data_IF_672863227432
#
_entry.id   IF_672863227432
#
_cell.length_a   1.000
_cell.length_b   1.000
_cell.length_c   1.000
_cell.angle_alpha   90.00
_cell.angle_beta   90.00
_cell.angle_gamma   90.00
#
_symmetry.space_group_name_H-M   'P 1'
#
loop_
_entity.id
_entity.type
_entity.pdbx_description
1 polymer ?
#
# COMPACT_ATOMS: atom_id res chain seq x y z
N UNK A 1 5.80 -5.67 28.24
CA UNK A 1 4.84 -6.55 29.63
C UNK A 1 3.97 -7.49 28.56
N UNK A 2 3.69 -6.91 27.20
CA UNK A 2 2.65 -7.83 26.35
C UNK A 2 3.63 -8.15 25.41
N UNK A 3 3.29 -9.20 24.94
CA UNK A 3 3.84 -10.18 23.68
C UNK A 3 3.77 -9.90 22.47
N UNK A 4 2.58 -9.31 22.39
CA UNK A 4 1.27 -9.46 21.29
C UNK A 4 0.96 -7.61 21.25
N UNK A 5 0.76 -7.30 20.26
CA UNK A 5 0.52 -5.75 20.01
C UNK A 5 0.25 -5.89 18.47
N UNK A 6 -1.08 -5.37 18.28
CA UNK A 6 -1.58 -4.82 17.27
C UNK A 6 -1.19 -3.10 17.06
N UNK A 7 -0.17 -2.42 16.01
CA UNK A 7 0.38 -1.36 16.14
C UNK A 7 -0.33 -0.50 14.89
N UNK A 8 -1.12 0.43 15.04
CA UNK A 8 -2.04 1.57 14.33
C UNK A 8 -1.27 2.63 14.43
N UNK A 9 -0.50 2.86 13.19
CA UNK A 9 0.47 3.65 12.57
C UNK A 9 0.47 4.42 10.96
N UNK A 10 -0.17 5.54 10.97
CA UNK A 10 0.07 5.99 9.67
C UNK A 10 0.95 5.90 8.79
N UNK A 11 0.87 6.21 7.43
CA UNK A 11 1.65 6.13 6.37
C UNK A 11 2.43 6.96 6.43
N UNK A 12 4.21 6.89 6.30
CA UNK A 12 5.08 8.02 6.66
C UNK A 12 5.36 8.21 8.22
N UNK A 13 4.75 7.45 9.48
CA UNK A 13 5.55 7.44 10.72
C UNK A 13 6.29 6.35 11.22
N UNK A 14 7.48 6.22 10.08
CA UNK A 14 8.32 5.12 10.39
C UNK A 14 8.38 3.77 10.31
N UNK A 15 7.46 3.56 10.19
CA UNK A 15 6.82 1.84 10.52
C UNK A 15 7.71 1.08 10.20
N UNK A 16 8.71 1.28 8.97
CA UNK A 16 9.76 0.34 8.80
C UNK A 16 10.59 0.36 9.59
N UNK A 17 11.10 1.32 10.27
CA UNK A 17 11.73 1.93 11.22
C UNK A 17 11.43 0.62 12.36
N UNK A 18 10.58 1.09 12.57
CA UNK A 18 10.21 0.66 13.87
C UNK A 18 9.99 -0.94 14.30
N UNK A 19 9.72 -1.37 12.77
CA UNK A 19 9.89 -2.89 12.75
C UNK A 19 11.26 -3.50 12.78
N UNK A 20 12.13 -2.75 11.97
CA UNK A 20 13.64 -3.01 11.98
C UNK A 20 14.09 -2.97 13.60
N UNK A 21 13.58 -1.68 14.09
CA UNK A 21 14.35 -1.62 15.90
C UNK A 21 13.89 -3.27 16.35
N UNK A 22 11.82 -3.61 16.30
CA UNK A 22 11.78 -4.34 17.18
C UNK A 22 12.63 -6.02 16.38
N UNK A 23 13.24 -6.34 15.24
CA UNK A 23 13.85 -7.19 14.53
C UNK A 23 14.98 -7.68 15.13
N UNK A 24 15.85 -6.27 14.98
CA UNK A 24 17.21 -6.14 15.78
C UNK A 24 17.40 -6.35 16.98
N UNK A 25 16.20 -5.83 18.03
CA UNK A 25 16.11 -6.33 19.29
C UNK A 25 16.33 -8.11 19.27
N UNK A 26 15.18 -8.69 18.54
CA UNK A 26 15.31 -10.19 19.27
C UNK A 26 16.10 -11.08 18.31
N UNK A 27 16.70 -10.81 17.26
CA UNK A 27 17.90 -11.35 16.53
C UNK A 27 19.41 -10.77 17.78
N UNK A 28 19.29 -9.82 18.36
CA UNK A 28 20.07 -9.95 19.61
C UNK A 28 20.20 -10.94 20.70
N UNK A 29 18.64 -10.87 20.58
CA UNK A 29 18.34 -12.27 21.53
C UNK A 29 17.91 -13.97 20.97
N UNK A 30 18.70 -14.18 19.92
CA UNK A 30 19.08 -15.03 19.53
C UNK A 30 17.63 -15.57 19.10
N UNK A 31 16.62 -14.79 18.55
CA UNK A 31 15.16 -15.06 18.38
C UNK A 31 14.90 -15.55 16.53
N UNK A 32 14.74 -16.26 16.22
CA UNK A 32 14.12 -16.63 14.68
C UNK A 32 13.06 -15.42 14.60
N UNK A 33 12.96 -14.69 13.35
CA UNK A 33 11.88 -13.68 13.00
C UNK A 33 11.40 -14.36 11.85
N UNK A 34 9.87 -14.06 11.50
CA UNK A 34 9.24 -14.44 10.42
C UNK A 34 8.26 -12.46 10.32
N UNK A 35 9.00 -12.30 9.03
CA UNK A 35 8.32 -10.96 8.71
C UNK A 35 7.35 -11.08 7.38
N UNK A 36 5.40 -11.10 7.60
CA UNK A 36 5.08 -11.27 6.49
C UNK A 36 4.66 -10.44 5.75
N UNK A 37 4.48 -9.92 4.64
CA UNK A 37 3.97 -8.59 3.50
C UNK A 37 3.50 -9.13 2.49
N UNK A 38 2.39 -8.54 2.02
CA UNK A 38 1.49 -8.00 1.10
C UNK A 38 2.41 -8.78 -0.16
N UNK A 39 3.37 -8.09 -1.04
CA UNK A 39 3.98 -7.74 -1.80
C UNK A 39 5.40 -8.13 -1.76
N UNK A 40 5.87 -8.70 -3.49
CA UNK A 40 7.43 -8.87 -3.81
C UNK A 40 7.77 -7.44 -3.37
N UNK A 41 7.21 -6.75 -3.53
CA UNK A 41 7.87 -5.30 -3.68
C UNK A 41 8.13 -4.97 -2.30
N UNK A 42 7.40 -5.01 -1.46
CA UNK A 42 7.06 -4.48 0.08
C UNK A 42 8.51 -5.83 0.61
N UNK A 43 8.84 -7.05 0.22
CA UNK A 43 9.96 -7.39 0.70
C UNK A 43 11.19 -6.70 0.46
N UNK A 44 11.26 -6.75 -1.25
CA UNK A 44 12.54 -5.91 -1.80
C UNK A 44 12.27 -4.45 -0.79
N UNK A 45 11.85 -3.83 -0.98
CA UNK A 45 11.56 -2.41 0.20
C UNK A 45 12.14 -2.78 1.57
N UNK A 46 11.66 -3.51 2.46
CA UNK A 46 11.70 -3.57 3.66
C UNK A 46 13.09 -3.96 3.61
N UNK A 47 13.98 -5.03 2.65
CA UNK A 47 15.20 -5.52 3.10
C UNK A 47 15.92 -4.89 2.87
N UNK A 48 15.61 -3.64 1.94
CA UNK A 48 16.92 -2.17 1.74
C UNK A 48 16.60 -1.32 2.18
N UNK A 49 15.63 -1.25 2.85
CA UNK A 49 15.24 -0.19 4.48
C UNK A 49 16.36 -0.62 5.32
N UNK A 50 16.12 -1.62 6.22
CA UNK A 50 17.06 -2.29 6.67
C UNK A 50 18.70 -2.19 6.64
N UNK A 51 19.13 -2.44 5.07
CA UNK A 51 20.00 -2.03 4.62
C UNK A 51 20.72 -0.68 4.97
N UNK A 52 19.47 0.10 4.54
CA UNK A 52 19.88 1.64 4.51
C UNK A 52 19.84 2.42 5.86
N UNK A 53 19.35 1.33 7.17
CA UNK A 53 19.37 1.88 8.61
C UNK A 53 20.84 0.86 8.98
N UNK A 54 22.07 0.74 7.92
CA UNK A 54 23.02 0.40 8.43
C UNK A 54 23.50 -1.50 9.09
N UNK A 55 22.57 -2.06 8.91
CA UNK A 55 22.22 -3.34 9.49
C UNK A 55 23.28 -4.47 7.79
N UNK A 56 24.07 -4.94 8.66
CA UNK A 56 24.48 -6.31 7.55
C UNK A 56 23.03 -7.25 6.85
N UNK A 57 22.41 -6.64 6.33
CA UNK A 57 21.29 -7.53 5.95
C UNK A 57 21.41 -9.25 5.08
N UNK A 58 22.71 -9.64 4.43
CA UNK A 58 23.12 -10.08 3.81
C UNK A 58 23.29 -11.43 5.16
N UNK A 59 23.98 -11.09 6.15
CA UNK A 59 24.12 -12.04 7.38
C UNK A 59 23.00 -12.91 8.26
N UNK A 60 21.94 -11.77 8.22
CA UNK A 60 20.56 -11.67 8.76
C UNK A 60 19.68 -12.32 7.96
N UNK A 61 19.02 -11.99 7.17
CA UNK A 61 17.92 -11.71 6.80
C UNK A 61 17.82 -12.52 5.52
N UNK A 62 16.78 -13.22 5.01
CA UNK A 62 16.57 -14.01 3.94
C UNK A 62 15.21 -13.55 3.21
N UNK A 63 15.15 -13.05 1.54
CA UNK A 63 13.85 -13.02 1.32
C UNK A 63 13.11 -14.34 0.71
N UNK A 64 12.09 -14.69 0.79
CA UNK A 64 11.27 -15.54 0.31
C UNK A 64 10.13 -15.33 -0.68
N UNK A 65 10.24 -15.03 -2.00
CA UNK A 65 9.15 -15.19 -2.64
C UNK A 65 8.86 -15.63 -3.90
N UNK A 66 8.09 -15.33 -5.00
CA UNK A 66 8.62 -16.62 -6.40
C UNK A 66 9.80 -16.39 -7.33
N UNK A 67 10.03 -17.46 -7.53
CA UNK A 67 11.22 -17.63 -7.99
C UNK A 67 12.51 -17.72 -6.59
N UNK A 68 12.31 -17.48 -5.43
CA UNK A 68 13.41 -17.57 -4.20
C UNK A 68 13.83 -19.05 -3.39
N UNK A 69 14.71 -19.54 -2.90
CA UNK A 69 14.99 -20.52 -2.25
C UNK A 69 14.20 -20.20 -1.07
N UNK A 70 13.89 -21.34 -0.56
CA UNK A 70 12.42 -21.16 0.88
C UNK A 70 13.36 -22.05 1.70
N UNK A 71 14.57 -22.53 1.87
CA UNK A 71 15.21 -23.15 3.03
C UNK A 71 16.75 -22.72 3.41
N UNK A 72 16.64 -22.01 4.39
CA UNK A 72 17.93 -21.09 5.29
C UNK A 72 17.78 -20.95 6.27
N UNK A 73 19.07 -20.89 6.91
CA UNK A 73 19.53 -20.76 8.22
C UNK A 73 19.70 -19.52 8.94
N UNK A 74 18.96 -18.57 8.00
CA UNK A 74 19.02 -16.87 8.50
C UNK A 74 18.40 -16.94 9.50
N UNK A 75 18.22 -15.86 10.42
CA UNK A 75 17.22 -15.72 11.28
C UNK A 75 16.23 -15.14 11.35
N UNK A 76 16.14 -14.18 10.09
CA UNK A 76 15.21 -13.39 10.12
C UNK A 76 15.01 -13.73 8.30
N UNK A 77 13.39 -13.83 8.43
CA UNK A 77 12.78 -14.46 6.75
C UNK A 77 11.77 -12.81 6.74
N UNK A 78 11.90 -12.84 5.73
CA UNK A 78 11.54 -11.93 4.74
C UNK A 78 10.35 -12.01 3.91
N UNK A 79 9.35 -11.95 4.02
CA UNK A 79 8.19 -12.97 2.49
C UNK A 79 6.78 -12.33 2.14
N UNK A 80 6.16 -13.24 1.40
CA UNK A 80 4.87 -13.05 0.92
C UNK A 80 4.04 -13.96 1.52
N UNK A 81 2.96 -13.73 1.70
CA UNK A 81 2.04 -15.24 2.91
C UNK A 81 2.00 -16.16 1.42
N UNK A 82 1.78 -15.60 0.36
CA UNK A 82 1.59 -16.68 -0.94
C UNK A 82 2.38 -17.72 -0.89
N UNK A 83 3.97 -17.05 -0.94
CA UNK A 83 4.89 -18.09 -0.81
C UNK A 83 5.31 -19.31 0.36
N UNK A 84 4.04 -19.29 1.17
CA UNK A 84 4.37 -19.70 2.49
C UNK A 84 3.28 -20.37 3.03
N UNK A 85 2.24 -20.00 2.96
CA UNK A 85 0.80 -20.48 3.53
C UNK A 85 0.71 -21.90 3.37
N UNK A 86 1.18 -22.21 2.28
CA UNK A 86 0.80 -23.95 1.77
C UNK A 86 2.23 -24.78 2.42
N UNK A 87 3.28 -24.41 3.25
CA UNK A 87 4.00 -24.66 3.88
C UNK A 87 3.51 -25.52 5.42
N UNK A 88 4.74 -26.61 5.59
CA UNK A 88 3.61 -27.69 6.86
C UNK A 88 3.93 -26.53 8.29
N UNK A 89 3.08 -26.67 9.07
CA UNK A 89 3.71 -26.42 10.26
C UNK A 89 4.83 -26.45 10.87
N UNK A 90 5.89 -27.95 10.75
CA UNK A 90 7.10 -28.12 11.07
C UNK A 90 7.97 -26.86 10.52
N UNK A 91 7.96 -26.07 9.37
CA UNK A 91 8.43 -25.15 8.85
C UNK A 91 8.10 -23.53 9.81
N UNK A 92 7.45 -23.44 10.39
CA UNK A 92 6.91 -22.31 11.56
C UNK A 92 7.09 -22.43 12.71
N UNK A 93 7.65 -23.53 13.24
CA UNK A 93 7.84 -23.80 14.51
C UNK A 93 9.42 -23.35 15.05
N UNK A 94 9.97 -23.15 13.91
CA UNK A 94 11.24 -22.41 14.39
C UNK A 94 11.01 -20.35 14.89
N UNK A 95 10.43 -20.11 14.44
CA UNK A 95 9.79 -18.83 14.57
C UNK A 95 9.30 -18.40 15.91
N UNK A 96 10.06 -17.87 16.61
CA UNK A 96 9.36 -17.40 18.13
C UNK A 96 8.87 -16.22 18.03
N UNK A 97 9.02 -14.76 16.79
CA UNK A 97 8.83 -13.77 16.80
C UNK A 97 8.06 -13.72 15.37
N UNK A 98 6.51 -13.37 15.73
CA UNK A 98 6.33 -13.42 13.67
C UNK A 98 5.89 -11.54 13.97
N UNK A 99 6.02 -10.88 12.80
CA UNK A 99 5.55 -9.72 12.39
C UNK A 99 4.71 -9.84 10.98
N UNK A 100 3.56 -9.12 11.19
CA UNK A 100 2.67 -8.89 9.86
C UNK A 100 2.82 -7.47 9.99
N UNK A 101 2.87 -7.04 8.65
CA UNK A 101 2.97 -5.59 7.84
C UNK A 101 1.47 -5.63 6.93
N UNK A 102 1.37 -4.46 6.86
CA UNK A 102 -0.43 -4.34 6.31
C UNK A 102 -1.00 -5.31 6.94
N UNK A 103 -1.09 -5.32 8.45
CA UNK A 103 -1.88 -6.25 9.32
C UNK A 103 -3.57 -6.06 9.16
N UNK A 104 -4.04 -5.18 8.37
CA UNK A 104 -5.63 -5.40 8.00
C UNK A 104 -5.84 -6.50 7.09
N UNK A 105 -4.51 -6.74 6.32
CA UNK A 105 -4.89 -7.86 5.16
C UNK A 105 -5.59 -9.26 6.23
N UNK A 106 -5.14 -9.77 7.42
CA UNK A 106 -4.96 -10.33 7.71
C UNK A 106 -6.10 -11.35 8.34
N UNK A 107 -6.96 -10.68 7.85
CA UNK A 107 -8.51 -11.37 7.46
C UNK A 107 -8.57 -12.24 6.48
N UNK A 108 -8.23 -12.86 5.98
CA UNK A 108 -8.34 -13.78 4.81
C UNK A 108 -7.33 -14.95 5.16
N UNK A 109 -8.34 -16.26 4.71
CA UNK A 109 -8.30 -17.59 5.29
C UNK A 109 -6.68 -17.79 5.29
N UNK A 110 -6.05 -17.81 4.11
CA UNK A 110 -4.45 -18.01 3.87
C UNK A 110 -3.65 -17.52 5.24
N UNK A 111 -3.87 -16.03 5.45
CA UNK A 111 -3.25 -15.63 6.23
C UNK A 111 -3.22 -15.65 8.22
N UNK A 112 -4.69 -16.04 7.93
CA UNK A 112 -5.03 -17.19 9.18
C UNK A 112 -4.20 -18.40 9.83
N UNK A 113 -4.10 -18.70 8.49
CA UNK A 113 -3.74 -20.49 8.49
C UNK A 113 -2.41 -20.36 8.66
N UNK A 114 -1.86 -19.75 8.44
CA UNK A 114 -0.56 -19.32 8.62
C UNK A 114 -0.17 -18.91 10.34
N UNK A 115 -1.23 -17.82 10.76
CA UNK A 115 -0.90 -17.53 11.82
C UNK A 115 -1.25 -18.82 13.00
N UNK A 116 -2.29 -19.51 12.62
CA UNK A 116 -2.35 -20.81 13.51
C UNK A 116 -1.72 -22.00 13.28
N UNK A 117 -0.67 -22.00 11.93
CA UNK A 117 0.70 -22.83 11.99
C UNK A 117 1.72 -22.24 13.21
N UNK A 118 1.80 -20.56 13.11
CA UNK A 118 2.93 -20.02 14.34
C UNK A 118 2.29 -20.21 15.67
N UNK A 119 1.35 -21.37 15.77
CA UNK A 119 0.97 -21.38 17.28
C UNK A 119 1.76 -21.06 18.45
N UNK A 120 3.20 -21.22 18.52
CA UNK A 120 4.55 -20.94 19.62
C UNK A 120 5.22 -20.06 19.32
N UNK A 121 4.97 -19.76 18.47
CA UNK A 121 5.20 -17.92 18.09
C UNK A 121 4.53 -17.12 19.45
N UNK A 122 5.52 -16.72 20.33
CA UNK A 122 5.59 -15.94 21.42
C UNK A 122 5.22 -15.00 21.20
N UNK A 123 6.00 -13.53 20.53
CA UNK A 123 5.86 -12.52 20.24
C UNK A 123 5.72 -12.24 18.98
N UNK A 124 4.04 -11.76 18.77
CA UNK A 124 3.18 -11.02 17.72
C UNK A 124 3.32 -9.69 17.62
N UNK A 125 3.36 -9.57 15.85
CA UNK A 125 3.71 -7.87 16.32
C UNK A 125 2.44 -7.88 14.32
N UNK A 126 1.87 -7.26 14.64
CA UNK A 126 0.98 -6.48 13.78
C UNK A 126 1.02 -5.05 13.30
N UNK A 127 0.96 -4.42 12.31
CA UNK A 127 1.21 -3.15 12.00
C UNK A 127 0.41 -2.92 10.64
N UNK A 128 -0.49 -2.11 10.89
CA UNK A 128 -1.09 -1.38 9.78
C UNK A 128 -1.41 0.32 10.37
N UNK A 129 -1.72 1.01 8.95
CA UNK A 129 -2.38 2.22 8.90
C UNK A 129 -3.41 2.68 9.04
N UNK A 130 -3.97 1.62 9.03
CA UNK A 130 -5.90 1.92 8.59
C UNK A 130 -6.28 0.39 9.08
N UNK A 131 -7.49 0.52 9.79
CA UNK A 131 -8.86 -0.76 9.75
C UNK A 131 -9.83 -0.56 9.14
N UNK A 132 -10.72 -1.04 8.46
CA UNK A 132 -11.47 -0.63 7.80
C UNK A 132 -12.83 -0.65 8.43
N UNK A 133 -12.75 0.01 9.77
CA UNK A 133 -13.49 0.29 10.51
C UNK A 133 -14.65 -0.52 10.82
N UNK A 134 -14.51 -1.47 10.68
CA UNK A 134 -15.62 -2.25 11.67
C UNK A 134 -15.39 -2.79 13.05
N UNK A 135 -16.15 -3.19 14.04
CA UNK A 135 -15.80 -3.69 15.12
C UNK A 135 -15.20 -5.69 14.73
N UNK A 136 -15.41 -6.37 13.76
CA UNK A 136 -15.34 -7.73 13.75
C UNK A 136 -14.36 -7.96 13.04
N UNK A 137 -13.45 -7.16 11.82
CA UNK A 137 -12.28 -6.88 11.54
C UNK A 137 -11.41 -7.07 12.35
N UNK A 138 -11.77 -5.74 13.62
CA UNK A 138 -11.18 -5.50 14.92
C UNK A 138 -10.69 -6.36 15.45
N UNK A 139 -11.60 -6.99 16.09
CA UNK A 139 -11.81 -8.32 17.02
C UNK A 139 -10.44 -9.29 16.39
N UNK A 140 -10.66 -9.84 14.80
CA UNK A 140 -9.87 -11.25 14.22
C UNK A 140 -8.18 -10.68 14.23
N UNK A 141 -7.98 -9.24 14.25
CA UNK A 141 -6.72 -9.02 14.37
C UNK A 141 -6.31 -8.68 15.82
N UNK A 142 -6.96 -8.37 16.29
CA UNK A 142 -6.27 -8.37 17.98
C UNK A 142 -6.61 -9.39 18.53
N UNK A 143 -7.49 -11.22 18.00
CA UNK A 143 -7.07 -12.22 18.40
C UNK A 143 -5.83 -12.41 17.82
N UNK A 144 -5.30 -12.22 16.60
CA UNK A 144 -4.16 -12.93 15.62
C UNK A 144 -2.71 -11.74 16.17
N UNK A 145 -3.34 -10.64 16.85
CA UNK A 145 -1.86 -10.14 16.79
C UNK A 145 -1.74 -9.24 18.40
N UNK A 146 -2.90 -9.64 19.55
CA UNK A 146 -2.83 -8.73 20.27
C UNK A 146 -3.47 -7.66 20.57
N UNK A 147 -4.24 -7.15 21.60
CA UNK A 147 -4.58 -5.02 21.91
C UNK A 147 -3.66 -4.55 20.98
N UNK A 148 -5.04 -4.02 20.51
CA UNK A 148 -4.70 -2.37 19.36
C UNK A 148 -3.87 -1.24 20.21
N UNK A 149 -3.01 -0.83 19.78
CA UNK A 149 -2.21 0.21 19.83
C UNK A 149 -2.34 1.34 18.98
N UNK A 150 -2.89 2.82 18.72
CA UNK A 150 -2.37 3.73 18.14
C UNK A 150 -1.37 4.62 18.31
N UNK A 151 0.10 4.11 17.42
CA UNK A 151 1.13 4.71 17.74
C UNK A 151 0.82 6.66 18.08
N UNK A 152 0.78 7.19 16.68
CA UNK A 152 0.12 8.55 16.25
C UNK A 152 -0.93 8.56 15.59
N UNK A 153 -1.57 9.84 15.65
CA UNK A 153 -2.42 10.33 14.26
C UNK A 153 -1.65 10.91 13.41
N UNK A 154 -2.58 10.99 12.11
CA UNK A 154 -2.06 11.80 10.96
C UNK A 154 -1.79 13.24 11.26
N UNK A 155 -2.72 13.72 11.66
CA UNK A 155 -2.73 15.50 12.01
C UNK A 155 -1.73 15.76 13.35
N UNK A 156 -1.14 14.74 13.69
CA UNK A 156 0.05 14.99 14.92
C UNK A 156 1.48 15.24 14.25
N UNK A 157 1.41 13.92 13.15
CA UNK A 157 2.55 14.29 11.78
C UNK A 157 2.03 15.64 10.99
N UNK A 158 1.31 15.73 10.44
CA UNK A 158 1.08 17.33 9.95
C UNK A 158 1.51 18.01 10.92
N UNK A 159 1.02 18.66 11.96
CA UNK A 159 1.55 19.56 12.75
C UNK A 159 2.75 19.67 13.13
N UNK A 160 4.02 18.68 12.97
CA UNK A 160 5.30 18.17 13.14
C UNK A 160 5.76 18.85 12.16
N UNK A 161 5.18 19.02 10.91
CA UNK A 161 5.83 19.09 9.57
C UNK A 161 6.42 17.27 9.00
N UNK A 162 6.26 16.54 9.69
CA UNK A 162 6.67 15.64 9.25
C UNK A 162 5.88 14.87 8.15
N UNK A 163 5.13 14.89 7.78
CA UNK A 163 3.97 14.68 6.10
C UNK A 163 3.57 15.87 5.74
N UNK A 164 3.09 16.12 4.79
CA UNK A 164 2.90 17.39 4.16
C UNK A 164 1.09 18.02 4.83
N UNK A 165 0.75 18.65 4.80
CA UNK A 165 -0.29 19.34 4.76
C UNK A 165 -1.35 18.54 3.54
N UNK A 166 -2.17 17.98 3.72
CA UNK A 166 -3.50 17.67 2.82
C UNK A 166 -4.87 18.15 3.00
N UNK A 167 -4.87 19.23 1.65
CA UNK A 167 -6.43 20.10 1.77
C UNK A 167 -7.31 19.12 0.56
N UNK A 168 -8.44 18.67 0.78
CA UNK A 168 -9.41 18.06 0.38
C UNK A 168 -10.72 18.62 -0.24
N UNK A 169 -10.65 18.72 -1.43
CA UNK A 169 -11.55 19.70 -1.76
C UNK A 169 -12.93 18.35 -2.84
N UNK A 170 -13.94 18.89 -2.19
CA UNK A 170 -15.44 17.57 -2.95
C UNK A 170 -15.41 18.33 -4.42
N UNK A 171 -15.74 18.20 -5.03
CA UNK A 171 -16.16 18.97 -6.78
C UNK A 171 -17.46 18.25 -6.60
N UNK A 172 -18.41 18.87 -6.39
CA UNK A 172 -19.72 18.70 -6.75
C UNK A 172 -20.56 18.92 -8.37
N UNK A 173 -20.25 18.11 -9.22
CA UNK A 173 -20.86 18.03 -10.14
C UNK A 173 -22.45 17.58 -10.86
N UNK A 174 -23.07 18.66 -10.95
CA UNK A 174 -24.62 18.46 -10.98
C UNK A 174 -24.95 17.94 -12.33
N UNK A 175 -25.56 16.81 -12.33
CA UNK A 175 -26.42 16.32 -13.99
C UNK A 175 -27.64 15.57 -13.68
N UNK A 176 -28.35 15.37 -15.04
CA UNK A 176 -29.87 15.03 -14.76
C UNK A 176 -29.71 13.98 -13.97
N UNK A 177 -31.06 13.73 -13.14
CA UNK A 177 -31.73 12.55 -12.07
C UNK A 177 -31.38 11.08 -13.12
N UNK A 178 -30.75 10.00 -13.17
CA UNK A 178 -31.02 8.89 -13.48
C UNK A 178 -31.12 8.01 -12.53
N UNK A 179 -32.10 7.10 -12.84
CA UNK A 179 -32.48 5.67 -11.61
C UNK A 179 -31.32 4.27 -13.00
N UNK A 180 -30.55 4.03 -11.37
CA UNK A 180 -29.73 2.74 -12.13
C UNK A 180 -30.44 1.55 -11.08
N UNK A 181 -30.75 0.28 -11.91
CA UNK A 181 -30.77 -0.53 -11.13
C UNK A 181 -29.59 -1.51 -10.99
N UNK A 182 -28.63 -1.36 -11.14
CA UNK A 182 -27.25 -1.71 -10.22
C UNK A 182 -26.29 -0.61 -10.25
N UNK A 183 -25.73 -1.26 -9.31
CA UNK A 183 -24.41 -0.51 -8.90
C UNK A 183 -23.86 -0.45 -10.12
N UNK A 184 -23.56 -1.31 -10.35
CA UNK A 184 -22.23 -1.30 -12.12
C UNK A 184 -23.03 -0.53 -13.17
N UNK A 185 -24.40 -0.23 -13.21
CA UNK A 185 -24.70 0.54 -14.54
C UNK A 185 -24.84 1.99 -13.63
N UNK A 186 -24.23 2.04 -12.57
CA UNK A 186 -24.47 3.96 -12.32
C UNK A 186 -22.86 3.55 -12.58
N UNK A 187 -21.54 2.70 -12.36
CA UNK A 187 -20.41 2.91 -12.50
C UNK A 187 -20.01 3.42 -13.73
N UNK A 188 -20.96 2.40 -14.71
CA UNK A 188 -20.59 2.61 -16.46
C UNK A 188 -21.32 4.08 -16.76
N UNK A 189 -21.98 4.42 -16.32
CA UNK A 189 -22.68 6.04 -17.15
C UNK A 189 -21.67 6.96 -15.81
N UNK A 190 -21.37 6.62 -15.15
CA UNK A 190 -20.01 7.95 -14.30
C UNK A 190 -19.11 7.67 -14.88
N UNK A 191 -18.11 6.59 -15.30
CA UNK A 191 -16.98 6.41 -16.18
C UNK A 191 -17.48 6.84 -17.61
N UNK A 192 -18.49 6.62 -18.06
CA UNK A 192 -18.86 6.92 -19.37
C UNK A 192 -18.82 8.47 -20.10
N UNK A 193 -19.36 9.30 -18.78
CA UNK A 193 -19.96 10.49 -18.61
C UNK A 193 -18.82 11.40 -19.27
N UNK A 194 -19.00 11.77 -20.63
CA UNK A 194 -18.23 13.23 -21.26
C UNK A 194 -18.16 14.41 -20.78
N UNK A 195 -18.75 14.29 -20.22
CA UNK A 195 -19.04 16.13 -19.33
C UNK A 195 -17.81 15.89 -18.44
N UNK A 196 -18.09 15.12 -17.24
CA UNK A 196 -17.26 14.63 -16.10
C UNK A 196 -15.87 14.23 -16.78
N UNK A 197 -15.63 13.46 -17.39
CA UNK A 197 -14.07 13.46 -18.02
C UNK A 197 -13.34 14.28 -18.64
N UNK A 198 -14.24 14.75 -19.42
CA UNK A 198 -13.63 16.65 -19.94
C UNK A 198 -13.66 17.78 -18.26
N UNK A 199 -14.27 17.62 -17.68
CA UNK A 199 -14.02 18.17 -16.25
C UNK A 199 -13.11 17.86 -15.57
N UNK A 200 -12.55 16.74 -15.85
CA UNK A 200 -11.48 15.85 -15.41
C UNK A 200 -10.06 16.62 -15.98
N UNK A 201 -10.19 16.31 -16.96
CA UNK A 201 -9.55 16.88 -18.21
C UNK A 201 -8.80 17.73 -17.56
N UNK A 202 -9.79 19.07 -17.81
CA UNK A 202 -9.47 20.31 -17.64
C UNK A 202 -8.91 20.67 -16.21
N UNK A 203 -9.53 20.05 -15.43
CA UNK A 203 -9.03 20.23 -14.02
C UNK A 203 -7.25 19.64 -13.86
N UNK A 204 -6.96 18.59 -13.97
CA UNK A 204 -5.78 18.29 -14.10
C UNK A 204 -4.93 19.08 -14.97
N UNK A 205 -5.08 19.82 -15.83
CA UNK A 205 -4.45 20.72 -17.32
C UNK A 205 -4.31 21.85 -16.34
N UNK A 206 -5.19 22.28 -15.73
CA UNK A 206 -5.08 23.85 -14.60
C UNK A 206 -4.38 23.59 -13.63
N UNK A 207 -4.36 22.76 -13.21
CA UNK A 207 -3.67 22.03 -11.61
C UNK A 207 -2.29 22.50 -11.78
N UNK A 208 -1.55 23.17 -10.85
CA UNK A 208 0.00 23.35 -11.19
C UNK A 208 0.84 22.32 -10.46
N UNK A 209 1.86 21.57 -10.50
CA UNK A 209 2.47 20.53 -9.87
C UNK A 209 2.36 19.38 -10.45
N UNK A 210 2.95 18.76 -9.95
CA UNK A 210 2.48 16.75 -10.43
C UNK A 210 1.73 16.37 -9.75
N UNK A 211 0.67 16.06 -10.70
CA UNK A 211 -0.60 15.61 -10.69
C UNK A 211 -1.11 14.11 -10.89
N UNK A 212 -1.64 13.18 -9.96
CA UNK A 212 -2.20 12.05 -10.13
C UNK A 212 -3.22 11.82 -10.42
N UNK A 213 -4.11 11.05 -11.17
CA UNK A 213 -5.40 10.60 -11.43
C UNK A 213 -5.60 9.22 -11.27
N UNK A 214 -6.26 8.78 -10.25
CA UNK A 214 -6.94 7.23 -10.01
C UNK A 214 -8.27 7.05 -10.58
N UNK A 215 -7.97 5.59 -11.74
CA UNK A 215 -9.04 5.25 -11.79
C UNK A 215 -9.05 3.90 -11.78
N UNK A 216 -10.57 3.06 -11.49
CA UNK A 216 -10.64 1.64 -11.60
C UNK A 216 -10.63 0.70 -12.44
N UNK A 217 -10.97 1.12 -13.56
CA UNK A 217 -11.19 0.63 -14.81
C UNK A 217 -10.72 0.98 -16.26
N UNK A 218 -9.61 -0.34 -16.59
CA UNK A 218 -8.17 0.14 -17.57
C UNK A 218 -8.86 0.81 -18.70
N UNK A 219 -9.49 -0.21 -19.53
CA UNK A 219 -10.02 -0.26 -20.84
C UNK A 219 -11.76 0.95 -20.77
N UNK A 220 -12.25 1.09 -19.97
CA UNK A 220 -13.30 1.45 -19.75
C UNK A 220 -13.52 3.01 -19.41
N UNK A 221 -12.21 3.35 -18.60
CA UNK A 221 -12.11 4.61 -18.58
C UNK A 221 -10.63 5.16 -18.09
N UNK A 222 -9.71 4.45 -18.09
CA UNK A 222 -8.41 5.23 -17.75
C UNK A 222 -7.80 5.51 -19.29
N UNK A 223 -7.53 4.35 -20.24
CA UNK A 223 -7.21 4.85 -21.34
C UNK A 223 -8.11 5.93 -22.62
N UNK A 224 -9.45 5.72 -22.18
CA UNK A 224 -10.16 7.37 -22.89
C UNK A 224 -9.45 8.78 -22.00
N UNK A 225 -9.35 8.60 -20.45
CA UNK A 225 -9.40 9.68 -19.66
C UNK A 225 -7.70 9.72 -20.50
N UNK A 226 -7.20 9.19 -20.52
CA UNK A 226 -5.57 9.44 -20.64
C UNK A 226 -5.30 9.80 -21.84
N UNK A 227 -6.02 9.13 -23.04
CA UNK A 227 -6.08 9.79 -24.05
C UNK A 227 -6.80 10.86 -24.51
N UNK A 228 -7.93 11.38 -23.55
CA UNK A 228 -8.20 12.69 -23.83
C UNK A 228 -7.34 14.00 -23.25
N UNK A 229 -6.45 13.48 -21.85
CA UNK A 229 -5.38 14.38 -21.64
C UNK A 229 -4.10 14.84 -22.46
N UNK A 230 -3.98 13.39 -22.86
CA UNK A 230 -2.61 13.51 -23.30
C UNK A 230 -2.91 14.24 -25.01
N UNK A 231 -3.97 13.93 -25.79
CA UNK A 231 -4.73 14.75 -26.89
C UNK A 231 -4.20 16.77 -26.55
N UNK A 232 -4.56 16.96 -25.25
CA UNK A 232 -4.99 18.01 -24.60
C UNK A 232 -4.29 19.02 -24.48
N UNK A 233 -2.77 18.61 -23.38
CA UNK A 233 -1.80 18.95 -23.00
C UNK A 233 -0.73 19.54 -23.92
N UNK A 234 -0.29 20.62 -23.16
CA UNK A 234 0.99 21.30 -23.77
C UNK A 234 1.76 20.56 -24.33
N UNK A 235 3.06 20.89 -25.08
CA UNK A 235 3.51 20.16 -25.72
C UNK A 235 5.25 19.47 -24.82
N UNK A 236 5.16 20.59 -23.59
CA UNK A 236 6.04 20.28 -22.67
C UNK A 236 5.86 19.75 -21.23
N UNK A 237 4.54 19.33 -21.63
CA UNK A 237 3.89 18.79 -20.27
C UNK A 237 3.54 17.04 -20.56
N UNK A 238 4.73 16.44 -19.42
CA UNK A 238 4.48 15.20 -19.01
C UNK A 238 3.50 14.30 -19.09
N UNK A 239 3.20 13.23 -19.51
CA UNK A 239 1.33 12.52 -18.90
C UNK A 239 2.38 10.85 -19.69
N UNK A 240 1.53 10.37 -18.27
CA UNK A 240 1.97 8.26 -18.08
C UNK A 240 0.78 7.95 -17.79
N UNK A 241 0.66 7.01 -18.60
CA UNK A 241 -0.31 6.23 -17.98
C UNK A 241 0.40 4.68 -17.39
N UNK A 242 -0.36 4.12 -16.37
CA UNK A 242 0.30 3.09 -15.28
C UNK A 242 -1.02 2.42 -15.11
N UNK A 243 -0.87 1.08 -15.20
CA UNK A 243 -1.69 0.08 -14.94
C UNK A 243 -1.15 -1.34 -14.40
N UNK A 244 -1.97 -2.38 -13.86
CA UNK A 244 -1.68 -3.27 -13.82
C UNK A 244 -0.33 -4.40 -14.30
N UNK A 245 -0.65 -4.41 -16.21
CA UNK A 245 0.07 -4.67 -17.09
C UNK A 245 1.07 -3.69 -17.60
N UNK A 246 1.29 -2.59 -16.58
CA UNK A 246 2.96 -2.22 -17.03
C UNK A 246 3.83 -2.75 -16.33
N UNK A 247 5.45 -3.00 -16.47
CA UNK A 247 6.46 -3.61 -15.84
C UNK A 247 6.83 -2.68 -14.74
N UNK A 248 7.48 -3.83 -14.21
CA UNK A 248 7.63 -2.83 -12.46
C UNK A 248 8.57 -1.84 -12.95
N UNK A 249 9.88 -2.04 -13.98
CA UNK A 249 10.51 -1.49 -14.05
C UNK A 249 10.45 -0.09 -14.81
N UNK A 250 9.15 -0.18 -15.60
CA UNK A 250 8.91 1.20 -16.12
C UNK A 250 8.01 1.42 -15.45
N UNK A 251 7.30 1.04 -14.37
CA UNK A 251 6.70 1.95 -13.51
C UNK A 251 7.53 3.14 -12.28
N UNK A 252 8.84 2.24 -12.13
CA UNK A 252 9.96 3.06 -11.47
C UNK A 252 10.35 3.82 -11.96
N UNK A 253 10.96 3.45 -13.27
CA UNK A 253 11.52 5.09 -14.85
C UNK A 253 10.73 6.10 -14.62
N UNK A 254 9.16 5.58 -14.60
CA UNK A 254 7.96 7.08 -14.28
C UNK A 254 8.04 7.39 -12.97
N UNK A 255 7.92 6.75 -12.07
CA UNK A 255 8.30 7.46 -10.71
C UNK A 255 9.22 8.37 -10.33
N UNK A 256 10.53 8.13 -11.12
CA UNK A 256 12.09 8.50 -11.31
C UNK A 256 12.06 10.04 -12.21
N UNK A 257 11.32 9.68 -12.83
CA UNK A 257 11.16 11.07 -13.82
C UNK A 257 9.47 11.80 -13.48
N UNK A 258 9.09 11.28 -13.03
CA UNK A 258 7.80 12.24 -11.90
C UNK A 258 8.24 13.19 -10.86
N UNK A 259 9.39 12.24 -10.14
CA UNK A 259 10.50 13.11 -9.22
C UNK A 259 11.10 14.49 -9.54
N UNK A 260 11.36 14.46 -10.54
CA UNK A 260 12.45 15.13 -11.26
C UNK A 260 11.77 16.22 -12.01
N UNK A 261 10.21 15.96 -12.35
CA UNK A 261 9.40 16.51 -12.79
C UNK A 261 8.49 17.93 -12.13
N UNK A 262 8.12 18.72 -12.42
CA UNK A 262 7.27 19.61 -11.49
C UNK A 262 6.07 19.84 -12.18
N UNK A 263 5.45 19.21 -13.35
CA UNK A 263 4.33 19.30 -13.87
C UNK A 263 3.82 18.37 -14.66
N UNK A 264 3.94 17.45 -14.06
CA UNK A 264 3.48 15.72 -14.82
C UNK A 264 2.35 15.45 -14.25
N UNK A 265 1.91 15.17 -15.30
CA UNK A 265 0.32 14.13 -15.23
C UNK A 265 0.76 12.42 -15.45
N UNK A 266 0.16 11.76 -14.12
CA UNK A 266 -0.08 10.73 -13.91
C UNK A 266 -1.93 9.77 -14.14
N UNK A 267 -2.09 9.04 -15.13
CA UNK A 267 -2.85 8.43 -14.72
C UNK A 267 -3.16 7.23 -14.24
N UNK A 268 -3.47 6.56 -13.39
CA UNK A 268 -3.02 5.52 -12.48
C UNK A 268 -4.07 4.71 -11.90
N UNK A 269 -4.00 3.47 -12.36
CA UNK A 269 -5.19 2.55 -11.67
C UNK A 269 -5.11 2.33 -10.15
N UNK A 270 -5.66 2.12 -9.53
CA UNK A 270 -6.05 2.12 -8.05
C UNK A 270 -5.30 0.83 -7.41
N UNK A 271 -5.19 -0.25 -8.28
CA UNK A 271 -4.59 -1.28 -7.69
C UNK A 271 -3.25 -1.24 -7.56
N UNK A 272 -2.48 -0.41 -8.87
CA UNK A 272 -1.04 -0.24 -9.21
C UNK A 272 -0.19 0.77 -8.33
N UNK A 273 -1.53 1.68 -8.03
CA UNK A 273 -0.62 3.19 -6.56
C UNK A 273 -1.12 3.12 -5.51
N UNK A 274 -1.77 2.17 -5.44
CA UNK A 274 -2.27 1.73 -3.21
C UNK A 274 -1.53 1.21 -3.04
N UNK A 275 -0.70 0.26 -3.56
CA UNK A 275 0.96 -0.77 -2.96
C UNK A 275 2.07 -0.25 -3.48
N UNK A 276 2.56 0.46 -2.51
CA UNK A 276 4.20 0.65 -2.41
C UNK A 276 4.42 1.74 -3.18
N UNK A 277 4.32 2.91 -4.12
CA UNK A 277 4.89 3.33 -4.69
C UNK A 277 4.61 4.61 -4.06
N UNK A 278 5.82 5.34 -4.39
CA UNK A 278 5.77 6.62 -3.06
C UNK A 278 6.13 7.64 -4.22
N UNK A 279 5.78 8.37 -4.61
CA UNK A 279 6.34 9.73 -4.98
C UNK A 279 6.33 11.36 -4.12
N UNK A 280 7.88 11.29 -4.00
CA UNK A 280 7.84 12.22 -3.00
C UNK A 280 7.28 13.93 -3.38
N UNK A 281 7.46 13.68 -5.29
CA UNK A 281 7.18 15.27 -5.29
C UNK A 281 5.55 15.00 -6.36
N UNK A 282 4.90 14.87 -5.16
CA UNK A 282 3.32 14.85 -5.71
C UNK A 282 2.69 16.05 -5.16
N UNK A 283 2.19 16.65 -5.79
CA UNK A 283 1.51 17.60 -5.57
C UNK A 283 -0.44 17.46 -5.68
N UNK A 284 -0.75 16.80 -6.12
CA UNK A 284 -2.44 16.69 -6.24
C UNK A 284 -2.96 15.20 -6.96
N UNK A 285 -3.47 15.18 -6.31
CA UNK A 285 -4.66 14.00 -6.37
C UNK A 285 -5.95 13.31 -6.79
N UNK A 286 -6.30 13.44 -7.70
CA UNK A 286 -7.44 13.39 -8.22
C UNK A 286 -8.20 12.38 -8.30
N UNK A 287 -9.46 11.75 -7.66
CA UNK A 287 -9.70 10.54 -7.29
C UNK A 287 -10.97 10.18 -8.50
N UNK A 288 -11.21 9.86 -9.44
CA UNK A 288 -11.58 9.87 -10.75
C UNK A 288 -12.70 8.94 -11.24
N UNK A 289 -12.41 7.69 -10.17
CA UNK A 289 -13.56 6.94 -10.32
C UNK A 289 -13.74 6.59 -8.76
N UNK A 290 -15.23 6.07 -8.68
CA UNK A 290 -15.67 6.23 -7.21
C UNK A 290 -15.28 4.97 -6.57
N UNK A 291 -14.81 4.44 -5.39
CA UNK A 291 -14.56 3.72 -4.20
C UNK A 291 -15.30 3.86 -3.27
N UNK A 292 -15.98 2.61 -2.62
CA UNK A 292 -16.44 2.52 -1.42
C UNK A 292 -15.31 2.30 -0.62
N UNK A 293 -14.38 1.64 -0.83
CA UNK A 293 -13.57 1.00 0.24
C UNK A 293 -12.76 1.80 0.75
N UNK A 294 -13.15 2.21 2.22
CA UNK A 294 -12.02 2.79 2.91
C UNK A 294 -11.19 2.59 3.63
N UNK A 295 -10.66 2.12 2.95
CA UNK A 295 -9.05 1.32 2.82
C UNK A 295 -8.36 1.91 2.07
N UNK A 296 -9.35 1.82 0.49
CA UNK A 296 -8.42 2.35 -0.45
C UNK A 296 -8.45 3.63 -0.66
N UNK A 297 -9.44 4.24 0.06
CA UNK A 297 -9.45 6.00 -0.13
C UNK A 297 -8.64 6.54 0.60
N UNK A 298 -8.31 5.98 2.08
CA UNK A 298 -7.07 6.43 2.84
C UNK A 298 -5.52 6.06 2.85
N UNK A 299 -5.43 5.08 1.84
CA UNK A 299 -4.05 4.57 1.23
C UNK A 299 -3.54 4.68 0.08
N UNK A 300 -4.47 6.06 -0.86
CA UNK A 300 -4.31 6.51 -1.87
C UNK A 300 -3.59 7.95 -1.33
#
# INVERSE_FOLDING_TARGET
>A
RHNRKLLISPTASGKSLMIYSIVRYFVEKGKNTLIVVPTTSLVEQMYKDFSDYGWDVGSFCHKIYAGKERETNSQVIITTWQSIYKLPRKYFERFSVVIGDEAHQFKSKSLISIMTKLADAKYRYGFTGTLDGTQTHKWVLEGLFGPSYKIIKTEELMKKGHVATLDINVLLLKHSPNKFETFEDEIQYIIGHNRRNNFIKNLALDLSGNTLILYSRVEAHGEPLFDLINKSKDDNRKVFFVHGGVETEDRENIRAITERENNAIIVASYGTFSTGINIKNLHNVIFASPSKSRIRNLQS
#
